data_IF_568571017809
#
_entry.id   IF_568571017809
#
_cell.length_a   1.000
_cell.length_b   1.000
_cell.length_c   1.000
_cell.angle_alpha   90.00
_cell.angle_beta   90.00
_cell.angle_gamma   90.00
#
_symmetry.space_group_name_H-M   'P 1'
#
loop_
_entity.id
_entity.type
_entity.pdbx_description
1 polymer ?
#
# COMPACT_ATOMS: atom_id res chain seq x y z
N UNK A 1 11.24 12.79 -9.41
CA UNK A 1 11.51 11.59 -8.66
C UNK A 1 10.15 10.64 -8.16
N UNK A 2 10.51 9.65 -9.15
CA UNK A 2 9.61 8.50 -9.12
C UNK A 2 10.16 7.58 -8.46
N UNK A 3 9.05 7.62 -7.01
CA UNK A 3 9.45 6.31 -6.19
C UNK A 3 9.45 4.82 -6.85
N UNK A 4 10.39 4.53 -7.19
CA UNK A 4 10.49 3.16 -8.08
C UNK A 4 9.87 1.81 -7.36
N UNK A 5 9.46 1.97 -5.62
CA UNK A 5 9.04 1.33 -5.23
C UNK A 5 7.96 0.80 -5.33
N UNK A 6 6.96 1.46 -6.25
CA UNK A 6 5.20 1.60 -6.23
C UNK A 6 5.27 0.72 -7.60
N UNK A 7 6.36 0.44 -8.39
CA UNK A 7 6.19 0.08 -9.78
C UNK A 7 6.10 -1.16 -10.02
N UNK A 8 7.17 -1.72 -9.08
CA UNK A 8 7.63 -3.44 -9.27
C UNK A 8 6.19 -3.87 -8.34
N UNK A 9 5.26 -3.59 -7.57
CA UNK A 9 4.15 -4.14 -6.95
C UNK A 9 3.82 -5.61 -7.54
N UNK A 10 3.26 -6.05 -7.18
CA UNK A 10 2.91 -7.82 -8.17
C UNK A 10 1.52 -7.39 -7.99
N UNK A 11 1.10 -7.59 -9.78
CA UNK A 11 -0.29 -7.24 -10.37
C UNK A 11 -1.66 -8.02 -9.89
N UNK A 12 -1.67 -8.00 -8.53
CA UNK A 12 -2.63 -8.49 -8.34
C UNK A 12 -3.76 -7.42 -8.30
N UNK A 13 -5.47 -7.80 -8.31
CA UNK A 13 -6.13 -6.50 -8.01
C UNK A 13 -5.97 -5.65 -6.59
N UNK A 14 -5.72 -6.35 -5.67
CA UNK A 14 -5.80 -5.84 -4.02
C UNK A 14 -4.44 -4.95 -4.20
N UNK A 15 -3.22 -5.46 -4.63
CA UNK A 15 -2.22 -4.36 -4.95
C UNK A 15 -2.07 -3.02 -5.37
N UNK A 16 -3.15 -3.17 -6.35
CA UNK A 16 -3.59 -1.74 -7.39
C UNK A 16 -4.19 -1.05 -6.56
N UNK A 17 -5.46 -1.44 -5.69
CA UNK A 17 -6.17 -0.37 -4.91
C UNK A 17 -5.44 -0.26 -3.96
N UNK A 18 -4.19 -0.93 -3.14
CA UNK A 18 -3.78 -0.10 -2.16
C UNK A 18 -2.59 0.67 -2.67
N UNK A 19 -2.10 0.93 -4.22
CA UNK A 19 -1.44 1.97 -4.57
C UNK A 19 -1.87 3.15 -5.31
N UNK A 20 -3.47 2.55 -5.80
CA UNK A 20 -4.28 4.13 -5.76
C UNK A 20 -4.32 4.86 -4.35
N UNK A 21 -4.91 4.12 -3.02
CA UNK A 21 -5.00 4.91 -2.25
C UNK A 21 -3.85 5.51 -1.14
N UNK A 22 -2.95 4.48 -1.44
CA UNK A 22 -1.08 4.99 -1.05
C UNK A 22 -0.95 6.68 -1.79
N UNK A 23 -0.80 6.29 -3.31
CA UNK A 23 -0.79 7.41 -4.17
C UNK A 23 -1.27 8.92 -3.48
N UNK A 24 -2.85 8.99 -3.09
CA UNK A 24 -3.67 9.82 -2.70
C UNK A 24 -2.93 10.12 -1.24
N UNK A 25 -2.43 9.30 -0.31
CA UNK A 25 -1.82 9.58 0.90
C UNK A 25 -0.61 9.19 1.40
N UNK A 26 0.18 9.45 0.41
CA UNK A 26 2.01 8.97 0.33
C UNK A 26 2.22 9.19 2.10
N UNK A 27 1.81 10.42 2.92
CA UNK A 27 2.39 10.38 3.99
C UNK A 27 1.38 9.82 5.21
N UNK A 28 0.65 8.91 5.31
CA UNK A 28 -0.50 8.65 5.60
C UNK A 28 0.25 7.00 6.12
N UNK A 29 -0.35 6.33 7.53
CA UNK A 29 -0.30 5.02 8.30
C UNK A 29 -1.15 4.14 6.84
N UNK A 30 -1.19 3.60 5.85
CA UNK A 30 -2.38 2.69 5.39
C UNK A 30 -2.38 1.36 6.75
N UNK A 31 -3.92 0.94 7.28
CA UNK A 31 -3.93 -0.27 7.97
C UNK A 31 -4.98 -0.73 6.99
N UNK A 32 -4.18 -1.84 6.46
CA UNK A 32 -4.72 -2.84 5.82
C UNK A 32 -5.79 -3.81 6.75
N UNK A 33 -6.78 -3.75 6.68
CA UNK A 33 -7.88 -4.65 7.34
C UNK A 33 -7.82 -6.08 6.58
N UNK A 34 -7.03 -7.61 7.12
CA UNK A 34 -7.19 -8.53 6.73
C UNK A 34 -7.94 -9.57 7.80
N UNK A 35 -9.28 -9.57 7.59
CA UNK A 35 -10.58 -10.32 8.30
C UNK A 35 -10.42 -9.57 10.26
N UNK A 36 -9.81 -10.53 10.91
CA UNK A 36 -9.63 -9.33 12.50
C UNK A 36 -8.79 -8.59 12.52
N UNK A 37 -7.41 -8.30 10.97
CA UNK A 37 -6.45 -8.35 11.98
C UNK A 37 -5.93 -6.75 11.26
N UNK A 38 -5.46 -5.80 11.75
CA UNK A 38 -4.80 -4.84 10.99
C UNK A 38 -2.90 -5.71 10.47
N UNK A 39 -3.12 -5.25 9.46
CA UNK A 39 -1.85 -5.41 8.89
C UNK A 39 -1.01 -4.20 8.34
N UNK A 40 -0.03 -3.73 8.73
CA UNK A 40 0.60 -2.33 8.10
C UNK A 40 2.12 -3.08 7.01
N UNK A 41 1.43 -2.61 5.96
CA UNK A 41 2.55 -3.17 4.85
C UNK A 41 3.63 -2.17 4.11
N UNK A 42 4.69 -2.24 4.39
CA UNK A 42 5.89 -1.81 3.70
C UNK A 42 6.85 -1.00 4.88
N UNK A 43 6.85 -0.01 4.86
CA UNK A 43 7.75 0.78 6.02
C UNK A 43 7.57 1.47 7.19
N UNK A 44 5.91 0.48 7.28
CA UNK A 44 5.07 1.52 8.40
C UNK A 44 5.27 0.59 9.17
N UNK A 45 5.92 -1.21 9.24
CA UNK A 45 6.40 -1.55 9.95
C UNK A 45 7.62 -1.50 10.47
#
# INVERSE_FOLDING_TARGET
>A
MSNTYLDNLPNTPMWIQYAGIKKDALDSLLFYRMGDFYELFFKDA
#
